data_IF_781201415810
#
_entry.id   IF_781201415810
#
_cell.length_a   1.000
_cell.length_b   1.000
_cell.length_c   1.000
_cell.angle_alpha   90.00
_cell.angle_beta   90.00
_cell.angle_gamma   90.00
#
_symmetry.space_group_name_H-M   'P 1'
#
loop_
_entity.id
_entity.type
_entity.pdbx_description
1 polymer ?
#
# COMPACT_ATOMS: atom_id res chain seq x y z
N UNK A 1 23.40 -19.72 -0.49
CA UNK A 1 22.91 -18.54 0.25
C UNK A 1 22.15 -17.79 0.03
N UNK A 2 20.85 -17.45 0.64
CA UNK A 2 19.83 -16.69 0.15
C UNK A 2 20.19 -15.39 -0.16
N UNK A 3 19.87 -14.31 -1.24
CA UNK A 3 19.84 -13.18 -1.91
C UNK A 3 19.13 -12.27 -1.56
N UNK A 4 19.13 -11.09 -1.06
CA UNK A 4 17.79 -9.86 -1.27
C UNK A 4 17.91 -9.43 -2.62
N UNK A 5 16.94 -9.64 -3.12
CA UNK A 5 16.69 -8.97 -4.71
C UNK A 5 15.82 -7.83 -4.57
N UNK A 6 16.01 -6.47 -5.36
CA UNK A 6 15.44 -5.29 -5.06
C UNK A 6 14.60 -5.04 -6.55
N UNK A 7 13.77 -4.97 -6.93
CA UNK A 7 12.87 -3.98 -8.24
C UNK A 7 12.57 -2.90 -7.88
N UNK A 8 13.05 -2.16 -8.94
CA UNK A 8 12.37 -0.50 -8.68
C UNK A 8 11.68 -0.34 -10.15
N UNK A 9 10.88 0.73 -9.83
CA UNK A 9 10.22 1.76 -10.59
C UNK A 9 10.56 2.93 -10.98
N UNK A 10 10.05 3.46 -12.64
CA UNK A 10 10.95 4.43 -12.40
C UNK A 10 12.47 4.79 -12.18
N UNK A 11 12.51 6.15 -11.95
CA UNK A 11 13.64 6.62 -11.49
C UNK A 11 14.22 6.32 -9.82
N UNK A 12 13.99 5.05 -9.34
CA UNK A 12 14.71 3.96 -8.68
C UNK A 12 13.01 4.14 -7.43
N UNK A 13 12.73 4.22 -7.23
CA UNK A 13 11.38 3.75 -6.33
C UNK A 13 11.17 2.39 -6.17
N UNK A 14 11.22 1.79 -5.21
CA UNK A 14 10.20 0.48 -4.72
C UNK A 14 9.41 0.14 -5.33
N UNK A 15 9.65 -1.07 -6.08
CA UNK A 15 8.99 -1.56 -6.74
C UNK A 15 8.16 -3.00 -5.86
N UNK A 16 9.40 -3.68 -5.93
CA UNK A 16 9.32 -4.67 -4.80
C UNK A 16 10.66 -5.23 -4.07
N UNK A 17 10.72 -6.15 -3.16
CA UNK A 17 11.74 -7.02 -2.38
C UNK A 17 11.37 -8.45 -2.49
N UNK A 18 12.79 -9.56 -2.61
CA UNK A 18 12.46 -10.81 -2.30
C UNK A 18 13.93 -11.15 -1.23
N UNK A 19 13.77 -12.35 -0.56
CA UNK A 19 14.58 -13.04 -0.19
C UNK A 19 14.57 -14.11 -0.59
N UNK A 20 15.43 -14.67 -2.02
CA UNK A 20 15.74 -15.50 -2.66
C UNK A 20 14.36 -15.15 -3.41
N UNK A 21 13.61 -16.20 -3.24
CA UNK A 21 12.17 -16.34 -4.27
C UNK A 21 10.97 -16.28 -3.08
N UNK A 22 11.02 -15.97 -1.80
CA UNK A 22 10.41 -15.37 -0.72
C UNK A 22 9.79 -14.00 -1.25
N UNK A 23 8.41 -13.44 -1.34
CA UNK A 23 8.50 -11.76 -1.67
C UNK A 23 8.59 -11.51 -0.05
N UNK A 24 9.06 -10.57 -0.05
CA UNK A 24 9.02 -9.15 1.48
C UNK A 24 7.93 -8.22 1.25
N UNK A 25 8.26 -7.52 -0.01
CA UNK A 25 7.33 -6.54 0.01
C UNK A 25 6.68 -5.88 -1.27
N UNK A 26 5.94 -6.49 -2.10
CA UNK A 26 5.08 -5.74 -3.52
C UNK A 26 4.30 -4.35 -3.58
N UNK A 27 4.64 -3.28 -4.33
CA UNK A 27 3.85 -2.50 -4.80
C UNK A 27 3.37 -2.19 -5.77
N UNK A 28 2.10 -2.43 -5.86
CA UNK A 28 1.07 -2.03 -7.04
C UNK A 28 0.99 -0.57 -7.23
N UNK A 29 1.10 0.17 -8.27
CA UNK A 29 0.74 1.71 -8.79
C UNK A 29 -0.27 1.77 -9.89
N UNK A 30 -0.85 2.70 -9.74
CA UNK A 30 -1.88 3.37 -10.82
C UNK A 30 -1.05 3.81 -11.95
N UNK A 31 -2.06 4.25 -13.21
CA UNK A 31 -1.48 5.16 -14.21
C UNK A 31 -0.96 6.08 -13.84
N UNK A 32 -1.17 6.70 -12.79
CA UNK A 32 -1.24 8.31 -11.82
C UNK A 32 0.53 8.07 -11.26
N UNK A 33 0.88 6.93 -10.88
CA UNK A 33 1.81 6.49 -10.34
C UNK A 33 1.69 6.74 -8.45
N UNK A 34 0.52 6.57 -8.21
CA UNK A 34 -0.08 6.24 -6.99
C UNK A 34 -0.02 4.98 -6.54
N UNK A 35 0.14 4.17 -5.20
CA UNK A 35 0.55 3.32 -4.73
C UNK A 35 -1.29 2.80 -4.55
N UNK A 36 -1.70 1.90 -5.38
CA UNK A 36 -3.51 1.18 -4.63
C UNK A 36 -3.11 -0.41 -4.04
N UNK A 37 -2.09 -0.74 -4.00
CA UNK A 37 -2.30 -2.11 -3.19
C UNK A 37 -0.64 -2.51 -3.17
N UNK A 38 -0.49 -2.64 -1.45
CA UNK A 38 0.96 -3.13 -0.70
C UNK A 38 0.86 -4.49 -0.41
N UNK A 39 1.27 -5.03 -0.59
CA UNK A 39 1.54 -6.65 0.17
C UNK A 39 2.92 -6.77 0.74
N UNK A 40 3.27 -7.36 1.90
CA UNK A 40 3.71 -7.55 2.81
C UNK A 40 4.18 -9.34 3.25
N UNK A 41 5.13 -9.89 2.88
CA UNK A 41 5.45 -11.78 3.30
C UNK A 41 4.46 -11.81 1.70
N UNK A 42 4.96 -13.60 1.72
CA UNK A 42 4.01 -14.15 0.74
C UNK A 42 2.65 -14.56 1.44
N UNK A 43 1.56 -14.66 0.02
CA UNK A 43 -0.05 -15.09 0.51
C UNK A 43 -0.17 -16.20 1.24
N UNK A 44 0.70 -17.02 1.30
CA UNK A 44 0.58 -18.26 1.86
C UNK A 44 0.61 -18.15 3.70
N UNK A 45 1.26 -16.94 4.38
CA UNK A 45 1.89 -16.90 5.50
C UNK A 45 0.35 -15.95 6.30
N UNK A 46 0.07 -16.25 7.72
CA UNK A 46 -1.02 -15.72 8.26
C UNK A 46 -0.57 -14.32 8.64
N UNK A 47 0.32 -13.93 8.82
CA UNK A 47 1.50 -13.01 8.98
C UNK A 47 1.58 -11.79 7.91
N UNK A 48 1.01 -12.21 6.62
CA UNK A 48 0.92 -11.62 5.30
C UNK A 48 -0.24 -9.96 5.32
N UNK A 49 0.49 -8.84 5.36
CA UNK A 49 -0.35 -7.84 5.27
C UNK A 49 -0.61 -7.42 3.98
N UNK A 50 -2.11 -7.04 3.74
CA UNK A 50 -2.89 -6.44 2.31
C UNK A 50 -3.04 -5.33 2.75
N UNK A 51 -2.63 -4.58 1.91
CA UNK A 51 -3.58 -2.64 1.90
C UNK A 51 -3.91 -2.70 0.92
N UNK A 52 -4.94 -2.26 0.17
CA UNK A 52 -5.77 -1.49 -0.72
C UNK A 52 -5.88 -0.01 -0.18
N UNK A 53 -5.10 0.81 -1.17
CA UNK A 53 -5.07 2.12 -1.23
C UNK A 53 -6.04 2.97 -1.89
N UNK A 54 -7.12 3.42 -1.65
CA UNK A 54 -8.32 4.16 -2.61
C UNK A 54 -8.20 5.33 -2.65
N UNK A 55 -8.10 6.43 -4.04
CA UNK A 55 -7.83 8.11 -3.54
C UNK A 55 -9.80 8.37 -4.38
N UNK A 56 -9.76 9.79 -3.56
CA UNK A 56 -10.92 10.51 -4.50
C UNK A 56 -10.74 11.07 -5.98
N UNK A 57 -11.43 11.51 -6.58
CA UNK A 57 -11.19 11.72 -7.90
C UNK A 57 -10.24 13.24 -7.85
N UNK A 58 -10.39 14.00 -6.57
CA UNK A 58 -9.29 14.67 -6.54
C UNK A 58 -7.77 14.77 -6.28
N UNK A 59 -7.28 12.82 -5.99
CA UNK A 59 -6.04 12.31 -5.77
C UNK A 59 -5.99 12.69 -4.27
N UNK A 60 -7.04 12.68 -3.16
CA UNK A 60 -6.09 12.96 -2.30
C UNK A 60 -6.62 11.24 -1.90
N UNK A 61 -6.02 11.13 -0.52
CA UNK A 61 -6.67 9.52 -0.18
C UNK A 61 -7.61 9.55 0.94
N UNK A 62 -8.42 8.62 -0.16
CA UNK A 62 -9.73 8.30 0.54
C UNK A 62 -10.13 7.58 1.87
N UNK A 63 -9.67 5.76 1.42
CA UNK A 63 -9.75 4.75 2.53
C UNK A 63 -7.93 3.82 2.20
N UNK A 64 -7.84 3.42 3.54
CA UNK A 64 -6.71 2.30 3.65
C UNK A 64 -7.41 1.24 4.16
N UNK A 65 -7.62 -0.12 3.31
CA UNK A 65 -8.43 -1.19 3.67
C UNK A 65 -7.12 -2.23 3.78
N UNK A 66 -7.45 -2.92 5.03
CA UNK A 66 -5.61 -3.73 5.04
C UNK A 66 -6.84 -5.75 5.75
N UNK A 67 -6.33 -6.41 5.14
CA UNK A 67 -6.56 -7.70 6.07
C UNK A 67 -6.24 -7.87 7.44
N UNK A 68 -6.19 -6.92 7.89
CA UNK A 68 -6.23 -6.66 9.72
C UNK A 68 -7.13 -5.53 9.60
N UNK A 69 -8.82 -5.88 10.00
CA UNK A 69 -9.63 -4.68 9.99
C UNK A 69 -9.56 -3.68 10.67
N UNK A 70 -9.01 -3.58 11.87
CA UNK A 70 -8.64 -3.12 13.18
C UNK A 70 -7.72 -1.39 12.83
N UNK A 71 -7.15 -2.05 11.68
CA UNK A 71 -5.87 -0.97 10.99
C UNK A 71 -6.51 -0.12 10.44
N UNK A 72 -7.80 -0.57 9.29
CA UNK A 72 -8.88 0.33 8.71
C UNK A 72 -9.04 1.72 8.80
N UNK A 73 -8.45 2.52 7.67
CA UNK A 73 -8.35 3.96 8.08
C UNK A 73 -9.66 5.00 6.60
N UNK A 74 -10.38 5.62 7.28
CA UNK A 74 -11.40 6.64 6.21
C UNK A 74 -10.46 7.75 6.56
N UNK A 75 -10.43 8.85 5.25
CA UNK A 75 -10.14 9.96 5.73
C UNK A 75 -11.45 11.12 5.23
N UNK A 76 -11.35 11.96 5.83
CA UNK A 76 -12.64 13.43 5.51
C UNK A 76 -11.52 14.13 5.88
N UNK A 77 -12.35 15.11 4.25
CA UNK A 77 -11.38 16.31 4.14
C UNK A 77 -12.66 17.65 4.11
N UNK A 78 -12.13 18.79 4.39
CA UNK A 78 -13.20 19.88 4.55
C UNK A 78 -12.86 20.49 2.55
N UNK A 79 -13.94 21.59 2.72
CA UNK A 79 -13.89 21.94 0.82
C UNK A 79 -12.64 22.29 1.13
N UNK A 80 -12.05 22.86 1.62
CA UNK A 80 -10.29 23.52 1.32
C UNK A 80 -9.43 22.49 1.38
N UNK A 81 -9.63 21.25 1.31
CA UNK A 81 -8.99 20.33 0.81
C UNK A 81 -7.99 20.01 1.86
N UNK A 82 -8.43 20.37 3.86
CA UNK A 82 -7.33 19.86 4.61
C UNK A 82 -8.05 18.84 5.17
N UNK A 83 -7.34 18.19 5.76
CA UNK A 83 -7.37 16.60 6.63
C UNK A 83 -8.02 17.34 7.83
N UNK A 84 -9.35 16.64 8.38
CA UNK A 84 -10.14 16.85 9.15
C UNK A 84 -10.40 15.91 9.78
N UNK A 85 -10.38 14.96 9.33
CA UNK A 85 -10.46 13.39 9.89
C UNK A 85 -10.16 12.01 9.57
N UNK A 86 -9.80 11.53 10.29
CA UNK A 86 -9.70 9.66 10.20
C UNK A 86 -10.32 8.76 11.06
N UNK A 87 -10.64 8.02 10.30
CA UNK A 87 -11.87 7.06 11.25
C UNK A 87 -11.08 5.55 10.80
N UNK A 88 -11.20 4.90 12.05
CA UNK A 88 -10.96 3.76 11.91
C UNK A 88 -12.59 2.88 12.34
N UNK A 89 -12.43 1.49 12.47
CA UNK A 89 -13.85 0.67 12.67
C UNK A 89 -14.16 1.14 14.16
#
# INVERSE_FOLDING_TARGET
MCKLGKKSYGSGYLAGMKLGDMPLVEYTRDRLHREVLRRFGPDTLPESYELTTTYTPGGQLEQQHLNHPQLNREYGYDEGGRLVRISGP
#
